data_IF_697119479002
#
_entry.id   IF_697119479002
#
_cell.length_a   1.000
_cell.length_b   1.000
_cell.length_c   1.000
_cell.angle_alpha   90.00
_cell.angle_beta   90.00
_cell.angle_gamma   90.00
#
_symmetry.space_group_name_H-M   'P 1'
#
loop_
_entity.id
_entity.type
_entity.pdbx_description
1 polymer ?
#
# COMPACT_ATOMS: atom_id res chain seq x y z
N UNK A 1 -39.16 22.00 -38.88
CA UNK A 1 -38.74 21.11 -37.14
C UNK A 1 -39.72 20.23 -36.34
N UNK A 2 -40.01 18.84 -36.92
CA UNK A 2 -40.29 17.61 -36.16
C UNK A 2 -40.12 17.62 -34.51
N UNK A 3 -41.30 18.11 -33.87
CA UNK A 3 -41.18 17.73 -32.21
C UNK A 3 -40.98 15.93 -32.30
N UNK A 4 -39.99 15.61 -31.82
CA UNK A 4 -39.92 14.31 -31.70
C UNK A 4 -40.56 14.13 -29.92
N UNK A 5 -41.30 13.97 -30.10
CA UNK A 5 -42.18 13.43 -28.48
C UNK A 5 -42.11 12.51 -28.43
N UNK A 6 -41.12 11.84 -26.96
CA UNK A 6 -41.31 10.62 -26.59
C UNK A 6 -42.49 10.35 -25.55
N UNK A 7 -42.75 9.17 -25.65
CA UNK A 7 -43.75 8.86 -25.09
C UNK A 7 -43.33 7.72 -23.89
N UNK A 8 -43.54 8.64 -22.85
CA UNK A 8 -42.96 8.09 -21.18
C UNK A 8 -43.84 6.20 -21.62
N UNK A 9 -44.91 6.08 -22.20
CA UNK A 9 -45.03 4.82 -22.27
C UNK A 9 -44.43 3.44 -22.72
N UNK A 10 -43.35 3.55 -23.52
CA UNK A 10 -42.29 2.97 -23.66
C UNK A 10 -41.16 2.54 -23.28
N UNK A 11 -41.15 3.40 -21.87
CA UNK A 11 -40.21 2.67 -20.77
C UNK A 11 -40.92 1.75 -19.83
N UNK A 12 -39.90 0.63 -19.47
CA UNK A 12 -40.21 -0.27 -18.51
C UNK A 12 -40.01 0.15 -17.36
N UNK A 13 -40.75 -0.17 -16.22
CA UNK A 13 -40.25 0.24 -15.07
C UNK A 13 -38.44 0.01 -14.30
N UNK A 14 -37.66 -0.37 -15.03
CA UNK A 14 -35.88 -0.27 -14.96
C UNK A 14 -35.43 0.67 -16.03
N UNK A 15 -36.30 1.13 -16.61
CA UNK A 15 -35.29 2.50 -17.74
C UNK A 15 -35.60 3.55 -17.13
N UNK A 16 -34.82 4.42 -16.76
CA UNK A 16 -35.43 5.65 -16.39
C UNK A 16 -34.37 6.52 -17.29
N UNK A 17 -35.07 6.98 -18.46
CA UNK A 17 -35.02 7.79 -19.48
C UNK A 17 -34.57 9.00 -19.07
N UNK A 18 -33.72 9.89 -19.00
CA UNK A 18 -33.07 11.17 -18.86
C UNK A 18 -34.21 12.13 -19.97
N UNK A 19 -35.68 12.48 -19.62
CA UNK A 19 -36.04 13.28 -20.34
C UNK A 19 -35.68 14.78 -20.33
N UNK A 20 -35.29 15.33 -20.80
CA UNK A 20 -35.55 16.84 -21.15
C UNK A 20 -36.37 17.40 -20.96
N UNK A 21 -36.76 18.07 -20.28
CA UNK A 21 -38.01 19.10 -19.67
C UNK A 21 -38.30 19.82 -21.13
N UNK A 22 -39.18 19.89 -22.04
CA UNK A 22 -40.08 20.86 -22.69
C UNK A 22 -39.83 22.32 -22.76
N UNK A 23 -39.15 22.62 -21.34
CA UNK A 23 -39.61 23.90 -20.63
C UNK A 23 -38.17 24.73 -20.55
N UNK A 24 -37.17 23.50 -21.28
CA UNK A 24 -35.63 24.44 -21.05
C UNK A 24 -35.08 24.60 -19.95
N UNK A 25 -35.70 23.77 -18.98
CA UNK A 25 -34.80 23.31 -17.74
C UNK A 25 -34.03 22.29 -18.15
N UNK A 26 -32.76 22.10 -17.79
CA UNK A 26 -31.80 21.19 -17.88
C UNK A 26 -31.63 20.07 -15.98
N UNK A 27 -32.37 19.91 -15.51
CA UNK A 27 -32.71 19.16 -14.19
C UNK A 27 -32.56 17.76 -14.44
N UNK A 28 -31.00 17.07 -14.83
CA UNK A 28 -30.91 15.54 -14.39
C UNK A 28 -30.68 15.85 -12.25
N UNK A 29 -32.04 15.74 -12.03
CA UNK A 29 -31.73 15.31 -10.77
C UNK A 29 -31.78 13.48 -10.19
N UNK A 30 -30.28 12.91 -10.15
CA UNK A 30 -30.65 12.01 -9.94
C UNK A 30 -30.73 11.50 -8.39
N UNK A 31 -31.76 11.11 -7.72
CA UNK A 31 -31.77 10.71 -6.17
C UNK A 31 -30.79 9.41 -5.74
N UNK A 32 -30.77 9.98 -4.36
CA UNK A 32 -29.50 8.38 -3.71
C UNK A 32 -29.86 7.26 -4.49
N UNK A 33 -28.77 6.73 -4.59
CA UNK A 33 -29.09 5.47 -5.23
C UNK A 33 -29.52 5.25 -6.49
N UNK A 34 -29.41 6.12 -7.35
CA UNK A 34 -29.79 5.86 -8.66
C UNK A 34 -28.43 5.69 -9.21
N UNK A 35 -28.99 5.22 -10.22
CA UNK A 35 -27.68 4.35 -11.46
C UNK A 35 -28.61 4.84 -12.82
N UNK A 36 -27.47 5.40 -13.47
CA UNK A 36 -26.93 5.33 -14.71
C UNK A 36 -26.04 3.89 -15.39
N UNK A 37 -26.71 3.06 -16.35
CA UNK A 37 -26.23 1.98 -16.60
C UNK A 37 -25.74 2.48 -18.20
N UNK A 38 -24.36 1.64 -18.90
CA UNK A 38 -24.04 2.18 -19.92
C UNK A 38 -24.05 0.77 -20.55
N UNK A 39 -24.37 0.58 -21.61
CA UNK A 39 -24.31 -0.78 -22.03
C UNK A 39 -25.06 -1.85 -21.87
N UNK A 40 -25.56 -3.24 -22.32
CA UNK A 40 -26.38 -4.03 -22.30
C UNK A 40 -26.29 -4.84 -20.99
N UNK A 41 -24.88 -4.77 -21.06
CA UNK A 41 -24.19 -6.08 -19.87
C UNK A 41 -23.86 -5.16 -18.65
N UNK A 42 -24.51 -3.88 -18.82
CA UNK A 42 -23.77 -3.25 -17.45
C UNK A 42 -22.15 -2.72 -17.68
N UNK A 43 -22.09 -2.37 -18.51
CA UNK A 43 -20.60 -2.71 -18.90
C UNK A 43 -19.88 -1.31 -18.14
N UNK A 44 -20.48 -0.12 -17.58
CA UNK A 44 -19.96 1.06 -17.28
C UNK A 44 -21.67 1.23 -15.70
N UNK A 45 -21.24 1.83 -15.25
CA UNK A 45 -22.20 2.45 -14.15
C UNK A 45 -21.71 3.66 -13.41
N UNK A 46 -22.73 4.83 -13.60
CA UNK A 46 -22.61 5.92 -12.87
C UNK A 46 -23.52 6.29 -11.59
N UNK A 47 -22.99 6.43 -10.56
CA UNK A 47 -24.11 6.19 -9.31
C UNK A 47 -23.94 7.39 -8.53
N UNK A 48 -25.11 7.39 -7.87
CA UNK A 48 -24.53 8.45 -6.28
C UNK A 48 -25.66 7.80 -5.01
N UNK A 49 -24.25 7.60 -4.17
CA UNK A 49 -24.71 7.00 -3.04
C UNK A 49 -25.40 7.84 -1.80
N UNK A 50 -24.94 9.62 -2.04
CA UNK A 50 -25.23 9.95 -0.89
C UNK A 50 -23.76 11.16 -0.45
N UNK A 51 -23.12 10.59 -0.53
CA UNK A 51 -22.00 11.14 -0.09
C UNK A 51 -20.79 10.89 -1.49
N UNK A 52 -21.49 9.69 -2.32
CA UNK A 52 -20.08 10.01 -3.29
C UNK A 52 -20.62 9.66 -5.10
N UNK A 53 -19.97 10.49 -6.20
CA UNK A 53 -20.25 10.07 -7.49
C UNK A 53 -19.13 8.64 -7.51
N UNK A 54 -19.96 7.31 -7.76
CA UNK A 54 -19.23 6.21 -8.01
C UNK A 54 -19.21 6.08 -9.58
N UNK A 55 -17.96 5.88 -10.21
CA UNK A 55 -18.43 5.49 -11.48
C UNK A 55 -17.23 4.12 -11.68
N UNK A 56 -18.03 3.04 -12.82
CA UNK A 56 -17.45 1.91 -11.86
C UNK A 56 -17.67 1.21 -13.80
N UNK A 57 -16.65 0.89 -14.46
CA UNK A 57 -16.29 0.26 -15.30
C UNK A 57 -15.05 -0.73 -15.71
N UNK A 58 -14.81 -1.70 -16.15
CA UNK A 58 -13.78 -2.30 -16.68
C UNK A 58 -12.28 -0.84 -17.15
N UNK A 59 -12.47 0.12 -17.61
CA UNK A 59 -11.22 1.10 -17.75
C UNK A 59 -12.15 2.43 -17.97
N UNK A 60 -11.73 3.28 -16.87
CA UNK A 60 -12.18 4.51 -17.40
C UNK A 60 -11.04 5.58 -17.85
N UNK A 61 -11.24 6.11 -19.39
CA UNK A 61 -10.18 6.99 -20.16
C UNK A 61 -11.02 8.36 -19.97
N UNK A 62 -9.63 9.12 -19.94
CA UNK A 62 -10.04 10.79 -19.49
C UNK A 62 -8.98 11.02 -21.09
N UNK A 63 -9.59 11.75 -21.71
CA UNK A 63 -8.98 12.43 -23.27
C UNK A 63 -8.36 13.68 -23.20
N UNK A 64 -8.74 14.10 -21.75
CA UNK A 64 -8.07 15.56 -21.57
C UNK A 64 -7.33 15.70 -20.54
N UNK A 65 -7.66 17.00 -19.48
CA UNK A 65 -6.71 16.65 -18.05
C UNK A 65 -7.91 16.35 -17.39
N UNK A 66 -7.48 15.66 -15.87
CA UNK A 66 -8.35 15.10 -14.84
C UNK A 66 -7.88 15.92 -14.03
N UNK A 67 -8.54 17.26 -13.44
CA UNK A 67 -8.35 18.30 -12.38
C UNK A 67 -8.97 17.69 -11.24
N UNK A 68 -8.61 17.24 -10.44
CA UNK A 68 -9.06 16.94 -9.01
C UNK A 68 -8.60 18.09 -7.66
N UNK A 69 -9.65 19.06 -7.47
CA UNK A 69 -9.56 19.51 -6.13
C UNK A 69 -9.38 18.87 -4.96
N UNK A 70 -8.41 18.50 -4.45
CA UNK A 70 -8.53 18.32 -3.20
C UNK A 70 -7.84 16.68 -2.74
N UNK A 71 -7.62 15.84 -1.53
CA UNK A 71 -6.86 15.10 -1.55
C UNK A 71 -6.99 13.73 -2.62
N UNK A 72 -6.32 13.61 -3.60
CA UNK A 72 -6.26 12.34 -4.74
C UNK A 72 -6.05 10.94 -3.95
N UNK A 73 -6.89 10.31 -3.61
CA UNK A 73 -6.01 8.51 -3.80
C UNK A 73 -6.13 8.18 -4.82
N UNK A 74 -4.93 8.49 -5.82
CA UNK A 74 -5.15 7.50 -7.16
C UNK A 74 -4.73 6.47 -6.83
N UNK A 75 -6.14 5.42 -7.14
CA UNK A 75 -5.73 4.03 -6.20
C UNK A 75 -4.28 3.03 -6.48
N UNK A 76 -4.10 2.81 -5.64
CA UNK A 76 -2.68 1.43 -5.10
C UNK A 76 -3.87 0.75 -4.85
N UNK A 77 -4.08 -0.48 -6.31
CA UNK A 77 -5.38 -1.62 -6.46
C UNK A 77 -4.47 -2.87 -5.53
N UNK A 78 -3.20 -2.41 -4.90
CA UNK A 78 -2.16 -3.50 -4.02
C UNK A 78 -1.24 -2.80 -3.74
N UNK A 79 -1.15 -3.72 -2.30
CA UNK A 79 -0.35 -3.33 -1.57
C UNK A 79 0.29 -4.64 -0.49
N UNK A 80 1.26 -4.31 -0.39
CA UNK A 80 1.87 -5.81 0.39
C UNK A 80 1.56 -5.32 2.10
N UNK A 81 1.05 -6.58 2.66
CA UNK A 81 0.49 -6.72 4.16
C UNK A 81 1.55 -7.35 4.83
N UNK A 82 1.79 -6.62 6.63
CA UNK A 82 2.26 -6.91 7.00
C UNK A 82 1.72 -8.27 7.75
N UNK A 83 2.32 -9.24 8.76
CA UNK A 83 2.13 -9.86 9.54
C UNK A 83 1.61 -9.70 11.13
N UNK A 84 1.02 -10.16 11.87
CA UNK A 84 0.42 -9.85 12.96
C UNK A 84 1.46 -8.83 13.92
N UNK A 85 2.21 -9.65 13.90
CA UNK A 85 3.29 -9.40 15.16
C UNK A 85 4.16 -8.19 14.63
N UNK A 86 4.05 -7.25 13.29
CA UNK A 86 3.68 -5.73 12.67
C UNK A 86 3.02 -5.27 13.48
N UNK A 87 1.21 -5.85 12.81
CA UNK A 87 0.02 -4.79 12.33
C UNK A 87 -0.69 -4.92 14.24
N UNK A 88 -0.18 -5.57 15.23
CA UNK A 88 -0.48 -5.57 16.98
C UNK A 88 0.41 -5.30 17.61
N UNK A 89 1.29 -4.09 16.97
CA UNK A 89 2.49 -3.42 17.67
C UNK A 89 1.58 -2.06 18.16
N UNK A 90 1.52 -1.83 19.22
CA UNK A 90 1.15 -0.43 20.36
C UNK A 90 1.77 0.73 19.54
N UNK A 91 0.84 1.66 18.89
CA UNK A 91 1.13 2.68 18.52
C UNK A 91 1.99 2.61 16.87
N UNK A 92 2.02 0.74 16.60
CA UNK A 92 2.99 0.92 14.97
C UNK A 92 1.54 1.53 13.95
N UNK A 93 2.49 1.92 13.27
CA UNK A 93 1.73 2.26 12.11
C UNK A 93 1.87 1.70 10.92
N UNK A 94 1.66 0.61 9.97
CA UNK A 94 2.10 0.04 8.82
C UNK A 94 1.24 0.46 7.55
N UNK A 95 1.91 0.93 6.83
CA UNK A 95 1.18 1.49 5.31
C UNK A 95 1.82 1.05 4.13
N UNK A 96 1.36 0.53 3.61
CA UNK A 96 2.00 -0.03 1.82
C UNK A 96 1.34 0.51 0.84
N UNK A 97 2.07 0.62 -0.52
CA UNK A 97 1.24 1.41 -1.21
C UNK A 97 2.20 0.33 -2.88
N UNK A 98 1.78 -0.08 -3.85
CA UNK A 98 2.23 -0.40 -5.24
C UNK A 98 1.53 0.36 -6.00
N UNK A 99 2.59 1.26 -6.84
CA UNK A 99 2.31 1.88 -8.05
C UNK A 99 2.98 1.83 -9.32
N UNK A 100 1.85 1.22 -9.88
CA UNK A 100 2.81 1.14 -11.72
C UNK A 100 2.63 2.34 -12.59
N UNK A 101 3.75 2.79 -12.35
CA UNK A 101 4.39 3.90 -13.64
C UNK A 101 4.77 3.83 -14.88
N UNK A 102 4.32 3.75 -16.37
CA UNK A 102 5.65 2.97 -17.33
C UNK A 102 5.71 1.90 -17.38
N UNK A 103 5.23 0.92 -16.66
CA UNK A 103 5.66 -0.25 -16.71
C UNK A 103 6.62 -0.58 -15.54
N UNK A 104 6.86 -0.34 -14.86
CA UNK A 104 7.67 -0.06 -13.01
C UNK A 104 6.61 0.22 -12.28
N UNK A 105 6.48 -0.67 -11.35
CA UNK A 105 6.32 -1.36 -10.35
C UNK A 105 7.21 -0.51 -9.53
N UNK A 106 6.46 0.65 -8.07
CA UNK A 106 6.83 0.97 -7.23
C UNK A 106 6.34 0.60 -6.34
N UNK A 107 6.84 -0.06 -4.94
CA UNK A 107 6.50 -0.57 -3.59
C UNK A 107 7.05 0.05 -2.85
N UNK A 108 5.96 0.77 -2.17
CA UNK A 108 6.63 1.72 -0.93
C UNK A 108 6.06 0.90 0.22
N UNK A 109 6.75 0.99 1.31
CA UNK A 109 6.44 0.34 2.91
C UNK A 109 6.48 1.39 3.50
N UNK A 110 5.95 1.59 4.49
CA UNK A 110 6.00 2.89 5.11
C UNK A 110 5.46 2.23 6.89
N UNK A 111 6.70 2.25 8.02
CA UNK A 111 6.66 1.79 9.02
C UNK A 111 6.79 2.86 10.07
N UNK A 112 6.33 2.73 11.53
CA UNK A 112 6.50 3.73 12.61
C UNK A 112 6.59 2.44 13.37
N UNK A 113 8.12 2.27 14.20
CA UNK A 113 8.33 1.54 15.14
C UNK A 113 7.69 1.18 16.57
N UNK A 114 7.19 1.97 16.76
CA UNK A 114 6.49 2.21 18.35
C UNK A 114 5.93 1.43 18.46
N UNK A 115 6.27 0.78 19.14
CA UNK A 115 5.48 -0.06 20.13
C UNK A 115 5.77 -1.49 19.79
N UNK A 116 6.99 -1.69 18.72
CA UNK A 116 7.72 -2.67 18.20
C UNK A 116 8.96 -3.02 18.94
N UNK A 117 9.31 -4.05 19.59
CA UNK A 117 10.56 -4.65 20.35
C UNK A 117 11.59 -5.38 19.16
N UNK A 118 12.85 -4.68 19.66
CA UNK A 118 14.11 -5.53 19.12
C UNK A 118 14.81 -5.80 20.59
N UNK A 119 15.63 -7.30 20.04
CA UNK A 119 16.66 -7.61 21.66
C UNK A 119 17.96 -8.08 21.03
N UNK A 120 18.17 -8.94 20.30
CA UNK A 120 20.35 -9.15 20.35
C UNK A 120 20.19 -9.28 18.50
N UNK A 121 21.29 -8.76 18.38
CA UNK A 121 21.84 -8.66 16.94
C UNK A 121 21.33 -9.80 16.39
N UNK A 122 20.69 -9.72 15.01
CA UNK A 122 20.41 -10.77 14.12
C UNK A 122 19.23 -10.94 14.52
N UNK A 123 17.96 -10.84 15.07
CA UNK A 123 16.35 -10.68 16.01
C UNK A 123 16.12 -9.68 15.13
N UNK A 124 14.43 -10.58 14.92
CA UNK A 124 13.62 -10.05 13.90
C UNK A 124 12.82 -9.24 15.20
N UNK A 125 12.86 -7.86 14.83
CA UNK A 125 11.58 -7.27 15.27
C UNK A 125 10.10 -7.06 14.73
N UNK A 126 9.27 -6.59 15.92
CA UNK A 126 8.18 -7.36 15.67
C UNK A 126 7.21 -6.93 17.57
N UNK A 127 6.25 -7.04 17.41
CA UNK A 127 5.25 -7.22 18.56
C UNK A 127 6.06 -8.24 19.44
N UNK A 128 6.45 -7.54 20.73
CA UNK A 128 6.98 -8.87 21.85
C UNK A 128 6.57 -10.62 21.48
N UNK A 129 6.74 -11.12 22.00
CA UNK A 129 6.29 -12.49 21.86
C UNK A 129 5.39 -12.99 20.73
N UNK A 130 5.13 -12.05 19.33
CA UNK A 130 4.78 -12.35 18.34
C UNK A 130 4.89 -13.20 17.35
N UNK A 131 4.45 -13.82 16.53
CA UNK A 131 4.75 -14.68 15.42
C UNK A 131 4.42 -13.74 14.08
N UNK A 132 4.93 -14.30 13.32
CA UNK A 132 4.60 -13.70 11.59
C UNK A 132 5.19 -11.93 11.70
N UNK A 133 6.22 -11.72 11.88
CA UNK A 133 6.83 -10.60 12.24
C UNK A 133 7.20 -9.76 10.85
N UNK A 134 6.95 -10.58 9.85
CA UNK A 134 7.10 -10.09 8.42
C UNK A 134 6.71 -8.33 7.86
N UNK A 135 7.13 -7.95 7.25
CA UNK A 135 6.73 -6.41 6.78
C UNK A 135 5.73 -6.56 5.32
N UNK A 136 5.98 -7.44 5.21
CA UNK A 136 4.90 -8.25 3.53
C UNK A 136 5.65 -9.16 2.68
N UNK A 137 4.98 -9.88 2.26
CA UNK A 137 5.41 -10.66 0.85
C UNK A 137 5.83 -9.96 -0.62
N UNK A 138 6.39 -10.10 -1.17
CA UNK A 138 7.16 -9.69 -2.22
C UNK A 138 7.09 -10.97 -3.57
N UNK A 139 6.03 -10.55 -4.43
CA UNK A 139 5.65 -11.76 -5.94
C UNK A 139 5.75 -10.62 -7.05
N UNK A 140 5.91 -11.67 -7.61
CA UNK A 140 6.00 -11.05 -9.23
C UNK A 140 4.68 -10.59 -9.67
N UNK A 141 3.63 -11.04 -9.32
CA UNK A 141 1.78 -10.79 -9.56
C UNK A 141 1.96 -9.30 -9.22
N UNK A 142 2.43 -8.89 -8.20
CA UNK A 142 1.93 -7.50 -6.98
C UNK A 142 3.24 -6.13 -7.36
N UNK A 143 4.56 -7.32 -7.37
CA UNK A 143 5.67 -6.06 -7.22
C UNK A 143 6.96 -5.82 -8.53
N UNK A 144 6.50 -7.29 -9.94
CA UNK A 144 6.50 -7.38 -10.76
C UNK A 144 8.44 -8.16 -9.95
N UNK A 145 9.29 -7.94 -10.83
CA UNK A 145 10.83 -8.84 -10.58
C UNK A 145 11.28 -7.81 -10.31
N UNK A 146 11.80 -7.61 -9.03
CA UNK A 146 12.85 -6.20 -8.17
C UNK A 146 13.69 -6.26 -8.75
N UNK A 147 14.34 -4.91 -9.00
CA UNK A 147 15.45 -4.27 -9.65
C UNK A 147 16.44 -3.88 -9.05
N UNK A 148 15.86 -3.68 -7.88
CA UNK A 148 16.74 -2.41 -7.21
C UNK A 148 15.50 -1.81 -6.14
N UNK A 149 16.03 -0.92 -5.28
CA UNK A 149 15.51 -0.24 -4.18
C UNK A 149 16.63 0.20 -2.87
N UNK A 150 15.92 0.73 -1.86
CA UNK A 150 16.45 1.87 -0.62
C UNK A 150 15.63 1.69 0.28
N UNK A 151 16.17 1.60 1.56
CA UNK A 151 15.29 1.52 2.88
C UNK A 151 16.19 3.46 3.78
N UNK A 152 15.42 3.81 3.83
CA UNK A 152 15.17 5.28 4.40
C UNK A 152 14.63 5.51 5.89
N UNK A 153 15.92 6.04 6.67
CA UNK A 153 14.93 6.62 7.98
C UNK A 153 14.27 7.88 8.00
N UNK A 154 13.14 8.35 8.40
CA UNK A 154 12.54 9.40 8.17
C UNK A 154 12.06 10.40 9.58
N UNK A 155 12.91 9.03 11.23
CA UNK A 155 12.76 9.62 12.10
C UNK A 155 13.58 8.28 13.05
N UNK A 156 14.71 8.95 13.67
CA UNK A 156 15.89 7.94 14.62
C UNK A 156 14.79 6.83 15.55
N UNK A 157 15.23 6.20 15.35
CA UNK A 157 14.84 5.07 16.39
C UNK A 157 15.37 5.25 17.45
N UNK A 158 14.83 5.12 19.03
CA UNK A 158 15.09 5.30 20.08
C UNK A 158 14.15 4.17 21.01
N UNK A 159 14.93 4.21 22.13
CA UNK A 159 14.88 3.16 23.05
C UNK A 159 15.54 1.52 22.96
N UNK A 160 14.89 1.04 21.18
CA UNK A 160 15.49 0.18 20.56
C UNK A 160 16.81 -0.16 20.24
N UNK A 161 17.04 -0.90 19.55
CA UNK A 161 18.37 -1.60 18.49
C UNK A 161 18.26 -0.38 17.84
N UNK A 162 19.08 0.70 17.49
CA UNK A 162 19.01 1.57 16.72
C UNK A 162 20.14 1.07 15.32
N UNK A 163 20.53 0.33 14.62
CA UNK A 163 20.89 -0.99 13.92
C UNK A 163 19.75 -1.64 13.13
N UNK A 164 19.28 -1.01 12.43
CA UNK A 164 18.24 -1.83 11.74
C UNK A 164 18.47 -2.36 10.30
N UNK A 165 18.11 -3.53 10.30
CA UNK A 165 18.63 -4.55 8.77
C UNK A 165 17.60 -4.95 8.08
N UNK A 166 17.44 -5.07 6.66
CA UNK A 166 16.59 -5.67 6.15
C UNK A 166 16.80 -7.14 5.35
N UNK A 167 16.15 -7.65 6.07
CA UNK A 167 16.16 -9.41 5.14
C UNK A 167 15.06 -9.82 4.44
N UNK A 168 15.40 -10.54 3.92
CA UNK A 168 13.76 -11.60 3.29
C UNK A 168 14.25 -13.21 3.74
N UNK A 169 13.15 -14.06 3.50
CA UNK A 169 13.18 -15.18 4.30
C UNK A 169 11.93 -15.83 3.49
N UNK A 170 11.83 -17.29 2.98
CA UNK A 170 11.10 -18.22 2.72
C UNK A 170 9.49 -18.39 3.72
N UNK A 171 9.56 -17.90 4.68
CA UNK A 171 8.57 -18.36 5.38
C UNK A 171 8.01 -16.87 5.92
N UNK A 172 6.56 -16.75 6.47
CA UNK A 172 5.73 -15.62 7.13
C UNK A 172 5.91 -15.84 8.66
N UNK A 173 6.46 -16.92 9.03
CA UNK A 173 6.22 -17.12 10.62
C UNK A 173 7.39 -16.91 11.43
N UNK A 174 8.39 -15.97 10.75
CA UNK A 174 9.58 -15.35 11.67
C UNK A 174 8.63 -14.58 13.08
N UNK A 175 9.34 -14.73 14.25
CA UNK A 175 8.34 -14.46 15.32
C UNK A 175 9.36 -12.96 15.83
N UNK A 176 8.76 -12.18 16.77
CA UNK A 176 10.16 -11.32 17.58
C UNK A 176 11.05 -11.86 17.94
N UNK A 177 11.88 -11.58 18.55
CA UNK A 177 13.25 -11.72 19.07
C UNK A 177 13.50 -13.48 18.96
N UNK A 178 13.01 -13.96 17.46
CA UNK A 178 14.03 -15.54 16.97
C UNK A 178 14.98 -14.60 16.26
N UNK A 179 16.28 -15.08 16.21
CA UNK A 179 17.33 -15.40 15.20
C UNK A 179 16.96 -15.31 14.08
N UNK A 180 17.12 -14.18 12.74
CA UNK A 180 16.61 -14.54 11.83
C UNK A 180 17.19 -15.61 10.94
N UNK A 181 18.32 -15.95 11.41
CA UNK A 181 18.91 -16.93 10.77
C UNK A 181 18.30 -18.35 10.96
N UNK A 182 17.57 -18.66 11.60
CA UNK A 182 16.48 -19.66 11.88
C UNK A 182 15.27 -19.85 11.06
N UNK A 183 15.48 -18.93 9.68
CA UNK A 183 14.44 -19.02 8.43
C UNK A 183 15.55 -19.40 7.69
N UNK A 184 14.90 -20.01 6.53
CA UNK A 184 15.27 -20.79 5.88
C UNK A 184 15.19 -19.78 4.15
N UNK A 185 16.46 -19.57 3.78
CA UNK A 185 17.40 -19.20 2.97
C UNK A 185 16.92 -17.85 2.85
N UNK A 186 16.89 -16.92 3.86
CA UNK A 186 17.32 -15.69 4.76
C UNK A 186 18.66 -15.45 3.75
N UNK A 187 18.23 -13.98 3.52
CA UNK A 187 19.63 -12.69 2.72
C UNK A 187 19.25 -11.27 3.50
N UNK A 188 20.10 -10.67 3.92
CA UNK A 188 20.40 -9.19 3.95
C UNK A 188 20.15 -8.96 2.95
N UNK A 189 19.63 -7.81 2.64
CA UNK A 189 19.06 -7.37 1.49
C UNK A 189 19.36 -5.41 1.58
N UNK A 190 20.08 -5.10 2.89
CA UNK A 190 20.63 -4.20 3.39
C UNK A 190 22.04 -4.51 3.83
N UNK A 191 23.01 -3.65 3.46
CA UNK A 191 24.03 -3.70 4.18
C UNK A 191 23.94 -2.80 5.46
N UNK A 192 23.94 -3.06 6.36
CA UNK A 192 23.82 -2.67 7.88
C UNK A 192 25.11 -2.53 7.96
N UNK A 193 25.40 -1.63 8.48
CA UNK A 193 26.71 -1.66 9.79
C UNK A 193 26.92 -0.50 10.34
N UNK A 194 25.54 0.57 10.86
CA UNK A 194 25.78 1.48 11.83
C UNK A 194 24.35 1.92 12.15
N UNK A 195 23.78 2.61 13.08
CA UNK A 195 23.06 3.26 13.58
C UNK A 195 22.06 4.29 12.91
N UNK A 196 21.09 3.99 12.26
CA UNK A 196 20.13 4.84 11.90
C UNK A 196 20.51 5.87 12.49
N UNK A 197 20.02 6.96 11.40
CA UNK A 197 19.95 8.43 12.05
C UNK A 197 19.55 9.35 11.31
N UNK A 198 19.06 10.66 11.06
CA UNK A 198 18.24 11.58 10.34
C UNK A 198 19.57 12.52 10.19
N UNK A 199 19.70 12.94 11.62
CA UNK A 199 21.68 13.81 11.37
C UNK A 199 22.64 13.33 10.51
N UNK A 200 23.03 14.41 9.26
CA UNK A 200 24.25 13.74 8.64
C UNK A 200 24.24 12.95 7.40
N UNK A 201 23.21 12.81 6.78
CA UNK A 201 23.59 12.77 4.80
C UNK A 201 23.75 10.63 4.92
N UNK A 202 22.92 10.06 5.76
CA UNK A 202 23.15 8.24 6.30
C UNK A 202 21.70 7.78 6.61
N UNK A 203 20.78 8.97 6.49
CA UNK A 203 19.21 8.29 6.66
C UNK A 203 18.26 7.64 5.32
N UNK A 204 19.36 7.07 4.18
CA UNK A 204 19.20 6.28 3.07
C UNK A 204 19.88 5.17 2.74
N UNK A 205 19.97 4.18 2.69
CA UNK A 205 20.73 2.88 2.39
C UNK A 205 20.16 2.60 1.30
N UNK A 206 20.62 2.00 -0.17
CA UNK A 206 20.51 0.98 -1.30
C UNK A 206 20.54 -0.32 -0.41
N UNK A 207 19.39 -0.99 -1.56
CA UNK A 207 19.93 -2.35 -1.25
C UNK A 207 20.85 -3.06 -1.94
N UNK A 208 21.90 -4.17 -0.82
CA UNK A 208 22.78 -4.54 -1.46
C UNK A 208 22.51 -5.63 -2.19
N UNK A 209 21.71 -6.49 -2.02
CA UNK A 209 21.08 -7.32 -3.17
C UNK A 209 19.60 -7.19 -3.06
N UNK A 210 19.50 -7.86 -4.51
CA UNK A 210 17.78 -7.81 -4.88
C UNK A 210 16.75 -8.83 -4.18
N UNK A 211 15.79 -8.52 -3.71
CA UNK A 211 14.07 -9.21 -3.37
C UNK A 211 14.40 -10.38 -4.17
N UNK A 212 14.45 -11.45 -4.05
CA UNK A 212 13.92 -12.46 -4.93
C UNK A 212 11.99 -12.67 -4.66
N UNK A 213 11.53 -13.09 -5.59
CA UNK A 213 10.50 -13.67 -5.39
C UNK A 213 9.44 -14.70 -5.02
N UNK A 214 8.27 -13.69 -4.29
CA UNK A 214 7.58 -14.94 -3.29
C UNK A 214 8.38 -15.15 -1.83
N UNK A 215 9.22 -14.29 -1.45
CA UNK A 215 10.48 -13.74 -0.32
C UNK A 215 9.39 -12.97 0.50
N UNK A 216 9.20 -13.29 1.91
CA UNK A 216 9.23 -12.37 3.10
C UNK A 216 10.06 -11.50 3.59
N UNK A 217 9.34 -10.51 3.93
CA UNK A 217 10.82 -9.16 4.56
C UNK A 217 10.54 -8.87 5.91
N UNK A 218 11.39 -8.83 6.82
CA UNK A 218 12.02 -8.52 7.81
C UNK A 218 12.54 -7.39 8.38
N UNK A 219 12.33 -6.89 9.56
CA UNK A 219 13.44 -6.06 10.19
C UNK A 219 14.09 -7.08 10.92
N UNK A 220 15.36 -6.57 11.27
CA UNK A 220 16.06 -7.04 12.36
C UNK A 220 17.11 -6.74 12.76
N UNK A 221 17.45 -6.53 14.09
CA UNK A 221 18.65 -5.87 14.60
C UNK A 221 19.46 -5.83 14.03
N UNK A 222 20.63 -4.54 13.40
CA UNK A 222 21.86 -5.38 13.58
C UNK A 222 23.30 -5.99 14.22
N UNK A 223 23.86 -4.54 14.86
CA UNK A 223 24.97 -4.78 15.74
C UNK A 223 24.93 -4.56 17.11
N UNK A 224 23.79 -4.21 17.82
CA UNK A 224 23.71 -4.13 19.07
C UNK A 224 23.45 -5.05 20.23
N UNK A 225 23.13 -4.79 21.11
CA UNK A 225 22.86 -5.41 22.30
C UNK A 225 21.28 -4.68 22.82
N UNK A 226 21.10 -3.79 22.79
CA UNK A 226 19.88 -2.99 23.22
C UNK A 226 18.68 -3.74 22.74
N UNK A 227 18.27 -4.50 24.03
CA UNK A 227 17.11 -4.51 24.14
C UNK A 227 15.66 -3.94 24.65
N UNK A 228 14.59 -3.38 23.90
CA UNK A 228 13.70 -2.68 24.11
C UNK A 228 12.67 -2.24 22.80
N UNK A 229 11.33 -1.70 23.49
CA UNK A 229 10.28 -1.63 23.05
C UNK A 229 10.39 0.52 22.64
N UNK A 230 10.45 0.13 20.92
CA UNK A 230 11.09 1.33 20.30
C UNK A 230 9.42 2.33 20.97
N UNK A 231 10.32 3.65 21.22
CA UNK A 231 9.37 4.83 21.81
C UNK A 231 8.97 5.90 20.13
N UNK A 232 10.04 5.84 19.46
CA UNK A 232 9.96 6.03 18.55
C UNK A 232 10.97 5.59 16.66
N UNK A 233 11.02 6.13 15.95
CA UNK A 233 11.69 5.62 14.75
C UNK A 233 10.45 5.18 13.33
N UNK A 234 10.65 6.02 12.47
CA UNK A 234 10.34 5.64 11.07
C UNK A 234 11.04 5.59 9.69
N UNK A 235 10.25 4.78 8.97
CA UNK A 235 11.16 4.15 8.03
C UNK A 235 9.96 3.99 6.72
N UNK A 236 10.91 4.59 5.58
CA UNK A 236 10.28 4.14 4.12
C UNK A 236 11.24 3.12 3.89
N UNK A 237 10.79 2.16 2.87
CA UNK A 237 11.37 0.85 2.31
C UNK A 237 10.53 1.21 0.64
N UNK A 238 11.33 1.52 -0.10
CA UNK A 238 10.67 1.40 -1.60
C UNK A 238 11.93 0.40 -2.40
N UNK A 239 11.00 -0.25 -3.12
CA UNK A 239 11.65 -1.26 -4.29
C UNK A 239 10.92 -0.94 -5.48
N UNK A 240 11.77 -1.08 -6.34
CA UNK A 240 11.46 -0.92 -7.83
C UNK A 240 11.09 -2.46 -8.86
N UNK A 241 10.08 -2.69 -9.52
CA UNK A 241 10.05 -3.88 -9.88
C UNK A 241 9.91 -3.67 -11.55
N UNK A 242 10.16 -4.33 -12.04
CA UNK A 242 9.55 -4.41 -13.94
C UNK A 242 8.80 -5.61 -14.17
#
# INVERSE_FOLDING_TARGET
MAKHSFKMSDVTEDTRVLARSALGYDFNYFADDETIIFGTDSDATLAWDGDSLNVTSSATEVSGTLSVAGATSIGTTEAVSAGTGITTGTNTVYKSSVVKVGGIFETNIYIYLTGLSSNAAGDIIGKEATANSHIGQITTAINGTIVGGYMQCLETPTTGEPDIDLFYADEATGTEDAAVSGLTNQVSVLAAAADWTIAANVNMRPLSAIVAADKYLYLVGGGGTTDGVYDAGKYLIKLYGV
#
